data_IF_550509537355
#
_entry.id   IF_550509537355
#
_cell.length_a   1.000
_cell.length_b   1.000
_cell.length_c   1.000
_cell.angle_alpha   90.00
_cell.angle_beta   90.00
_cell.angle_gamma   90.00
#
_symmetry.space_group_name_H-M   'P 1'
#
loop_
_entity.id
_entity.type
_entity.pdbx_description
1 polymer ?
#
# COMPACT_ATOMS: atom_id res chain seq x y z
N UNK A 1 36.50 -14.12 -27.40
CA UNK A 1 36.00 -13.76 -27.96
C UNK A 1 34.61 -13.01 -27.14
N UNK A 2 34.45 -14.05 -26.03
CA UNK A 2 33.21 -13.64 -25.13
C UNK A 2 33.46 -12.41 -24.46
N UNK A 3 34.77 -12.75 -23.37
CA UNK A 3 35.22 -11.33 -23.25
C UNK A 3 35.57 -10.35 -23.28
N UNK A 4 35.45 -10.01 -24.64
CA UNK A 4 36.10 -8.97 -25.24
C UNK A 4 34.45 -8.24 -25.60
N UNK A 5 33.42 -8.86 -25.83
CA UNK A 5 32.09 -8.62 -26.45
C UNK A 5 31.54 -7.47 -24.98
N UNK A 6 32.06 -8.62 -23.52
CA UNK A 6 31.32 -7.61 -22.30
C UNK A 6 32.34 -6.40 -21.94
N UNK A 7 33.25 -6.20 -22.69
CA UNK A 7 34.03 -4.86 -22.51
C UNK A 7 33.50 -4.09 -23.53
N UNK A 8 33.19 -4.39 -24.86
CA UNK A 8 32.61 -3.38 -25.53
C UNK A 8 31.54 -2.62 -24.94
N UNK A 9 30.18 -3.84 -24.51
CA UNK A 9 28.79 -3.34 -24.26
C UNK A 9 29.38 -2.61 -23.14
N UNK A 10 30.09 -2.73 -21.87
CA UNK A 10 30.35 -1.44 -20.81
C UNK A 10 31.02 0.10 -21.64
N UNK A 11 31.94 -0.18 -22.20
CA UNK A 11 32.28 1.27 -22.54
C UNK A 11 31.47 1.89 -23.97
N UNK A 12 29.81 1.18 -24.46
CA UNK A 12 29.27 2.05 -25.02
C UNK A 12 28.03 2.42 -24.38
N UNK A 13 27.48 1.94 -22.49
CA UNK A 13 26.78 2.37 -21.84
C UNK A 13 27.50 4.04 -20.91
N UNK A 14 28.85 4.40 -20.90
CA UNK A 14 29.50 4.99 -20.45
C UNK A 14 29.13 6.54 -21.34
N UNK A 15 29.26 6.29 -22.72
CA UNK A 15 29.38 7.67 -23.60
C UNK A 15 27.56 8.30 -23.89
N UNK A 16 26.80 7.65 -22.82
CA UNK A 16 25.61 8.37 -22.84
C UNK A 16 24.83 9.14 -22.08
N UNK A 17 26.11 10.00 -21.17
CA UNK A 17 25.97 10.70 -19.83
C UNK A 17 26.57 12.35 -20.51
N UNK A 18 26.79 12.69 -21.20
CA UNK A 18 27.35 13.97 -21.65
C UNK A 18 26.42 14.78 -22.66
N UNK A 19 25.41 14.82 -22.52
CA UNK A 19 24.89 15.61 -23.16
C UNK A 19 23.20 16.47 -22.68
N UNK A 20 23.54 17.52 -22.39
CA UNK A 20 22.39 18.33 -22.56
C UNK A 20 22.34 19.16 -20.96
N UNK A 21 22.96 20.35 -20.68
CA UNK A 21 22.70 21.79 -19.86
C UNK A 21 22.44 22.66 -21.19
N UNK A 22 21.11 23.08 -20.98
CA UNK A 22 20.87 24.42 -20.99
C UNK A 22 19.87 25.62 -21.05
N UNK A 23 19.86 26.06 -19.78
CA UNK A 23 19.25 27.24 -18.93
C UNK A 23 19.01 28.20 -20.20
N UNK A 24 17.18 28.80 -20.28
CA UNK A 24 17.25 29.56 -20.93
C UNK A 24 15.96 30.26 -19.96
N UNK A 25 16.71 31.23 -18.91
CA UNK A 25 15.58 32.32 -18.05
C UNK A 25 14.80 33.47 -18.97
N UNK A 26 13.77 33.85 -18.88
CA UNK A 26 13.04 35.10 -18.98
C UNK A 26 12.12 36.00 -18.31
N UNK A 27 12.00 36.08 -17.40
CA UNK A 27 11.45 37.63 -17.08
C UNK A 27 9.51 37.70 -17.58
N UNK A 28 9.11 37.93 -16.38
CA UNK A 28 8.40 39.19 -16.10
C UNK A 28 7.31 39.59 -16.69
N UNK A 29 5.69 39.88 -17.06
CA UNK A 29 5.31 41.12 -15.97
C UNK A 29 3.71 40.87 -16.21
N UNK A 30 3.17 41.50 -14.77
CA UNK A 30 2.50 41.90 -13.86
C UNK A 30 1.90 43.46 -14.33
N UNK A 31 0.77 44.13 -14.87
CA UNK A 31 -0.50 44.18 -13.83
C UNK A 31 -1.45 44.06 -14.12
N UNK A 32 -2.09 44.08 -12.90
CA UNK A 32 -3.46 44.80 -12.22
C UNK A 32 -4.43 45.16 -12.83
N UNK A 33 -6.29 44.22 -12.19
CA UNK A 33 -6.95 45.18 -11.85
C UNK A 33 -8.04 46.07 -12.56
N UNK A 34 -9.70 45.66 -12.24
CA UNK A 34 -10.16 46.19 -11.91
C UNK A 34 -11.57 45.60 -11.75
N UNK A 35 -12.16 45.73 -10.50
CA UNK A 35 -13.44 45.79 -10.07
C UNK A 35 -14.68 45.97 -11.04
N UNK A 36 -15.69 45.37 -10.96
CA UNK A 36 -17.06 46.04 -10.36
C UNK A 36 -18.33 45.34 -9.92
N UNK A 37 -18.99 45.83 -9.13
CA UNK A 37 -20.32 45.28 -8.31
C UNK A 37 -21.38 45.09 -9.35
N UNK A 38 -22.15 43.83 -8.62
CA UNK A 38 -23.68 44.16 -8.31
C UNK A 38 -24.85 43.17 -7.94
N UNK A 39 -25.21 43.26 -7.08
CA UNK A 39 -25.97 42.61 -6.08
C UNK A 39 -27.22 43.79 -6.38
N UNK A 40 -28.65 43.19 -6.47
CA UNK A 40 -29.15 41.77 -5.69
C UNK A 40 -30.14 41.31 -6.42
N UNK A 41 -31.19 39.96 -6.08
CA UNK A 41 -32.30 40.02 -6.20
C UNK A 41 -33.02 38.75 -5.46
N UNK A 42 -33.54 38.45 -3.94
CA UNK A 42 -33.96 37.55 -3.90
C UNK A 42 -35.12 36.87 -4.75
N UNK A 43 -35.64 35.59 -4.12
CA UNK A 43 -36.67 35.00 -4.43
C UNK A 43 -36.71 33.62 -4.08
N UNK A 44 -37.32 34.02 -2.73
CA UNK A 44 -38.04 32.59 -1.77
C UNK A 44 -38.72 31.33 -2.64
N UNK A 45 -38.64 30.20 -3.27
CA UNK A 45 -39.64 29.01 -3.05
C UNK A 45 -38.86 27.62 -2.42
N UNK A 46 -39.37 27.43 -1.30
CA UNK A 46 -39.48 26.47 -0.25
C UNK A 46 -40.07 25.09 -1.05
N UNK A 47 -39.43 24.06 -1.55
CA UNK A 47 -39.55 22.83 -1.86
C UNK A 47 -39.05 21.41 -1.71
N UNK A 48 -39.50 21.24 -0.02
CA UNK A 48 -38.76 20.25 0.67
C UNK A 48 -38.71 19.02 -0.13
N UNK A 49 -37.65 18.75 -0.72
CA UNK A 49 -37.57 17.27 -0.95
C UNK A 49 -36.87 16.19 -0.21
N UNK A 50 -37.76 15.47 0.38
CA UNK A 50 -36.99 14.79 1.21
C UNK A 50 -35.84 13.70 0.72
N UNK A 51 -34.92 13.85 1.04
CA UNK A 51 -33.32 13.14 0.82
C UNK A 51 -33.89 11.94 1.73
N UNK A 52 -34.15 10.81 0.29
CA UNK A 52 -33.51 9.68 0.67
C UNK A 52 -32.28 9.30 1.01
N UNK A 53 -31.43 8.82 2.49
CA UNK A 53 -30.24 8.76 2.10
C UNK A 53 -29.92 7.72 1.62
N UNK A 54 -28.88 8.29 0.78
CA UNK A 54 -27.73 7.30 -0.28
C UNK A 54 -27.43 6.37 0.32
N UNK A 55 -28.04 5.20 0.18
CA UNK A 55 -27.20 3.48 0.91
C UNK A 55 -26.01 3.95 0.62
N UNK A 56 -24.90 3.96 1.41
CA UNK A 56 -23.48 4.18 1.23
C UNK A 56 -23.09 3.04 0.59
N UNK A 57 -22.77 2.76 -0.61
CA UNK A 57 -22.10 1.50 -1.21
C UNK A 57 -21.93 0.50 -0.02
N UNK A 58 -22.00 -0.68 0.05
CA UNK A 58 -21.93 -1.71 0.99
C UNK A 58 -20.33 -2.12 0.66
N UNK A 59 -19.16 -1.65 1.16
CA UNK A 59 -18.22 -2.65 1.24
C UNK A 59 -18.48 -3.79 1.20
N UNK A 60 -18.00 -4.53 -0.07
CA UNK A 60 -17.96 -5.88 -0.27
C UNK A 60 -17.04 -6.29 0.90
N UNK A 61 -17.52 -6.86 2.17
CA UNK A 61 -16.47 -7.58 3.12
C UNK A 61 -16.53 -8.92 2.74
N UNK A 62 -15.06 -9.19 2.57
CA UNK A 62 -14.86 -10.78 2.06
C UNK A 62 -15.14 -11.32 3.17
N UNK A 63 -15.21 -12.77 3.26
CA UNK A 63 -15.95 -13.95 4.33
C UNK A 63 -14.75 -14.49 4.43
N UNK A 64 -13.42 -14.73 3.92
CA UNK A 64 -12.26 -15.23 3.58
C UNK A 64 -11.25 -14.37 3.95
N UNK A 65 -10.47 -15.04 4.76
CA UNK A 65 -9.18 -13.91 5.71
C UNK A 65 -7.78 -14.85 5.33
N UNK A 66 -7.22 -13.85 4.19
CA UNK A 66 -6.85 -15.09 3.66
C UNK A 66 -5.32 -14.81 4.51
N UNK A 67 -4.05 -15.74 5.20
CA UNK A 67 -2.70 -15.42 6.13
C UNK A 67 -1.98 -16.36 4.33
N UNK A 68 -0.83 -15.09 4.80
CA UNK A 68 0.21 -15.97 3.74
C UNK A 68 1.61 -16.00 4.88
N UNK A 69 2.04 -17.59 4.60
CA UNK A 69 3.03 -17.58 5.88
C UNK A 69 3.98 -18.77 4.86
N UNK A 70 5.14 -18.84 5.54
CA UNK A 70 6.44 -20.29 4.79
C UNK A 70 6.45 -21.44 5.77
N UNK A 71 6.04 -21.34 6.69
CA UNK A 71 5.51 -22.87 7.47
C UNK A 71 4.17 -22.99 8.40
N UNK A 72 3.92 -23.92 8.94
CA UNK A 72 2.36 -23.49 9.92
C UNK A 72 3.02 -23.60 11.22
N UNK A 73 3.69 -22.83 11.86
CA UNK A 73 3.84 -22.28 13.37
C UNK A 73 3.17 -21.18 13.85
N UNK A 74 3.12 -20.31 12.65
CA UNK A 74 2.61 -19.47 13.02
C UNK A 74 0.49 -19.51 13.35
N UNK A 75 0.03 -20.62 12.24
CA UNK A 75 -1.00 -21.52 12.11
C UNK A 75 -1.53 -21.94 13.90
N UNK A 76 -0.54 -22.43 14.27
CA UNK A 76 -0.47 -23.11 15.51
C UNK A 76 -0.71 -22.65 16.51
N UNK A 77 0.28 -21.10 16.49
CA UNK A 77 -0.37 -20.06 17.53
C UNK A 77 -1.71 -18.99 17.43
N UNK A 78 -1.84 -18.75 16.23
CA UNK A 78 -3.41 -18.35 15.91
C UNK A 78 -4.37 -18.86 16.18
N UNK A 79 -4.86 -19.81 15.94
CA UNK A 79 -5.61 -21.26 16.15
C UNK A 79 -5.50 -21.38 17.74
N UNK A 80 -4.57 -21.47 18.55
CA UNK A 80 -4.34 -21.04 19.95
C UNK A 80 -5.00 -19.88 20.62
N UNK A 81 -4.72 -18.74 20.11
CA UNK A 81 -5.07 -17.62 20.70
C UNK A 81 -5.55 -16.74 20.15
N UNK A 82 -6.60 -17.04 18.80
CA UNK A 82 -7.57 -15.98 18.65
C UNK A 82 -8.93 -17.21 17.89
N UNK A 83 -9.60 -16.42 18.01
CA UNK A 83 -11.24 -16.29 17.83
C UNK A 83 -11.41 -16.01 16.56
N UNK A 84 -11.62 -17.05 15.71
CA UNK A 84 -12.45 -16.33 14.42
C UNK A 84 -13.72 -15.89 14.39
N UNK A 85 -14.00 -15.20 14.16
CA UNK A 85 -15.49 -14.43 13.68
C UNK A 85 -16.53 -15.03 13.50
N UNK A 86 -17.58 -15.39 13.69
CA UNK A 86 -18.59 -15.99 12.69
C UNK A 86 -19.11 -15.59 11.53
N UNK A 87 -18.98 -16.87 10.38
CA UNK A 87 -19.31 -16.18 8.94
C UNK A 87 -17.67 -15.91 8.59
N UNK A 88 -16.55 -15.72 9.17
CA UNK A 88 -15.21 -15.75 8.36
C UNK A 88 -14.33 -16.94 8.24
N UNK A 89 -14.09 -17.24 7.39
CA UNK A 89 -12.89 -18.80 7.06
C UNK A 89 -11.59 -18.22 6.76
N UNK A 90 -10.55 -18.51 7.65
CA UNK A 90 -9.28 -18.15 7.29
C UNK A 90 -8.68 -19.47 6.30
N UNK A 91 -8.24 -19.07 5.44
CA UNK A 91 -7.29 -19.55 4.47
C UNK A 91 -5.96 -19.39 4.43
N UNK A 92 -5.38 -20.73 4.57
CA UNK A 92 -3.63 -20.64 5.36
C UNK A 92 -2.76 -20.79 3.60
N UNK A 93 -2.04 -19.89 3.18
CA UNK A 93 -1.33 -19.70 1.60
C UNK A 93 0.20 -20.32 2.57
N UNK A 94 0.49 -21.20 2.47
CA UNK A 94 1.64 -21.62 2.93
C UNK A 94 2.59 -22.44 2.45
N UNK A 95 3.88 -21.44 2.15
CA UNK A 95 4.82 -21.35 1.05
C UNK A 95 6.03 -21.81 1.26
N UNK A 96 6.99 -22.47 1.51
CA UNK A 96 8.16 -22.75 2.05
C UNK A 96 8.99 -21.77 1.77
N UNK A 97 9.89 -20.96 2.19
CA UNK A 97 10.91 -19.64 1.82
C UNK A 97 12.22 -20.49 1.01
N UNK A 98 12.00 -21.80 0.50
CA UNK A 98 13.70 -22.31 0.22
C UNK A 98 13.69 -21.28 -1.21
N UNK A 99 14.39 -20.91 -1.46
CA UNK A 99 14.86 -20.07 -2.56
C UNK A 99 14.01 -18.65 -3.19
N UNK A 100 13.64 -18.20 -1.97
CA UNK A 100 13.13 -16.83 -2.49
C UNK A 100 11.37 -17.15 -3.18
N UNK A 101 10.57 -18.75 -2.82
CA UNK A 101 9.90 -19.12 -3.14
C UNK A 101 8.54 -18.42 -2.34
N UNK A 102 8.54 -18.42 -1.17
CA UNK A 102 7.52 -17.67 -0.26
C UNK A 102 7.20 -16.22 -0.89
N UNK A 103 8.62 -15.16 -0.95
CA UNK A 103 8.52 -13.82 -0.86
C UNK A 103 7.81 -13.89 -2.26
N UNK A 104 8.30 -14.49 -3.57
CA UNK A 104 7.88 -14.50 -5.03
C UNK A 104 6.45 -14.86 -4.90
N UNK A 105 5.55 -15.81 -3.98
CA UNK A 105 4.52 -16.00 -4.12
C UNK A 105 3.32 -15.20 -3.76
N UNK A 106 4.33 -14.58 -2.62
CA UNK A 106 3.51 -12.84 -2.13
C UNK A 106 3.24 -12.05 -2.64
N UNK A 107 4.66 -11.42 -3.33
CA UNK A 107 4.76 -10.20 -4.36
C UNK A 107 3.59 -10.74 -5.54
N UNK A 108 3.45 -11.84 -5.59
CA UNK A 108 2.85 -11.95 -6.99
C UNK A 108 1.05 -11.77 -6.79
N UNK A 109 1.13 -12.25 -5.00
CA UNK A 109 -0.70 -11.75 -4.50
C UNK A 109 -0.58 -10.08 -4.16
N UNK A 110 0.32 -9.45 -4.19
CA UNK A 110 0.36 -8.01 -3.32
C UNK A 110 0.18 -7.51 -4.82
N UNK A 111 0.89 -7.76 -5.85
CA UNK A 111 1.06 -6.85 -6.88
C UNK A 111 -0.87 -7.03 -7.75
N UNK A 112 -1.39 -8.62 -7.41
CA UNK A 112 -3.00 -8.12 -8.09
C UNK A 112 -3.66 -7.69 -6.79
N UNK A 113 -3.17 -6.79 -5.42
CA UNK A 113 -4.13 -6.51 -4.45
C UNK A 113 -5.46 -5.68 -4.67
N UNK A 114 -5.32 -4.74 -5.50
CA UNK A 114 -5.98 -3.35 -5.92
C UNK A 114 -7.20 -4.49 -6.76
N UNK A 115 -6.86 -5.31 -7.78
CA UNK A 115 -7.77 -6.14 -8.57
C UNK A 115 -8.52 -7.44 -8.58
N UNK A 116 -8.06 -7.57 -6.76
CA UNK A 116 -8.45 -9.26 -6.45
C UNK A 116 -9.89 -8.79 -6.09
N UNK A 117 -10.46 -9.95 -5.57
CA UNK A 117 -11.78 -9.49 -4.84
C UNK A 117 -11.71 -9.79 -3.71
N UNK A 118 -12.69 -9.23 -2.62
CA UNK A 118 -12.89 -9.17 -1.43
C UNK A 118 -12.21 -10.87 -0.97
N UNK A 119 -12.48 -11.55 -0.97
CA UNK A 119 -12.38 -13.13 -0.90
C UNK A 119 -11.12 -13.42 -1.66
N UNK A 120 -9.96 -12.78 -2.10
CA UNK A 120 -8.91 -13.22 -2.62
C UNK A 120 -8.02 -12.63 -2.55
N UNK A 121 -8.21 -11.55 -1.60
CA UNK A 121 -7.51 -10.32 -1.34
C UNK A 121 -5.79 -10.71 0.02
N UNK A 122 -4.76 -10.42 -0.04
CA UNK A 122 -3.93 -10.69 0.73
C UNK A 122 -4.14 -9.92 2.26
N UNK A 123 -4.91 -10.44 3.18
CA UNK A 123 -5.46 -9.90 4.69
C UNK A 123 -3.95 -9.79 5.48
N UNK A 124 -3.55 -10.83 5.81
CA UNK A 124 -2.42 -10.86 6.36
C UNK A 124 -1.05 -11.81 6.12
N UNK A 125 0.37 -11.28 6.24
CA UNK A 125 1.38 -11.97 5.97
C UNK A 125 2.49 -11.34 7.38
N UNK A 126 3.29 -13.07 6.66
CA UNK A 126 4.72 -13.30 7.50
C UNK A 126 5.54 -12.43 7.10
N UNK A 127 6.41 -11.15 7.58
CA UNK A 127 7.75 -11.17 7.69
C UNK A 127 8.84 -10.64 8.18
N UNK A 128 10.11 -11.24 7.80
CA UNK A 128 11.36 -10.91 8.31
C UNK A 128 12.28 -10.31 8.09
N UNK A 129 12.56 -9.72 9.45
CA UNK A 129 13.32 -8.43 9.55
C UNK A 129 14.23 -8.19 8.36
N UNK A 130 14.77 -8.99 7.60
CA UNK A 130 15.85 -8.65 6.60
C UNK A 130 15.41 -8.22 5.33
N UNK A 131 13.60 -8.21 5.10
CA UNK A 131 13.53 -8.07 4.30
C UNK A 131 11.93 -7.05 4.34
N UNK A 132 11.78 -6.80 5.73
CA UNK A 132 10.27 -6.15 5.75
C UNK A 132 10.17 -5.32 5.39
N UNK A 133 11.53 -4.33 5.29
CA UNK A 133 10.99 -2.84 4.56
C UNK A 133 10.60 -2.82 3.46
N UNK A 134 10.72 -3.47 2.31
CA UNK A 134 10.13 -3.99 1.11
C UNK A 134 8.65 -3.72 1.09
N UNK A 135 7.82 -4.27 2.28
CA UNK A 135 6.65 -4.17 2.15
C UNK A 135 5.73 -3.19 3.09
N UNK A 136 6.71 -2.65 4.34
CA UNK A 136 6.57 -1.34 4.91
C UNK A 136 6.31 -0.22 4.05
N UNK A 137 7.31 -0.22 3.12
CA UNK A 137 7.33 0.84 1.93
C UNK A 137 5.88 0.61 0.70
N UNK A 138 5.29 -0.43 1.23
CA UNK A 138 4.76 -0.59 -0.03
C UNK A 138 3.12 -0.22 0.14
N UNK A 139 2.36 0.50 -1.11
CA UNK A 139 1.28 0.97 -0.48
C UNK A 139 0.08 0.24 -0.57
N UNK A 140 0.14 -1.24 -0.48
CA UNK A 140 -0.80 -1.84 -0.45
C UNK A 140 -0.61 -2.47 1.25
N UNK A 141 -0.05 -2.08 2.11
CA UNK A 141 0.29 -2.62 3.37
C UNK A 141 -0.35 -1.14 4.36
N UNK A 142 -1.52 -1.77 5.26
CA UNK A 142 -2.03 -0.53 5.86
C UNK A 142 -1.37 -0.10 6.96
N UNK A 143 -1.77 0.84 7.41
CA UNK A 143 -1.71 1.16 8.85
C UNK A 143 -2.43 0.54 10.14
N UNK A 144 -1.68 -0.55 10.62
CA UNK A 144 -1.93 -1.32 11.76
C UNK A 144 -2.86 -0.54 12.53
N UNK A 145 -2.85 0.73 12.71
CA UNK A 145 -2.96 1.94 13.88
C UNK A 145 -4.46 1.97 13.67
N UNK A 146 -4.62 2.37 12.02
CA UNK A 146 -5.82 2.68 11.63
C UNK A 146 -6.57 1.67 11.80
N UNK A 147 -6.46 0.40 11.41
CA UNK A 147 -7.01 -0.73 12.03
C UNK A 147 -7.50 -1.46 13.18
N UNK A 148 -7.20 -0.19 14.12
CA UNK A 148 -7.48 -0.58 15.85
C UNK A 148 -6.22 -1.09 16.65
N UNK A 149 -5.16 -1.31 16.25
CA UNK A 149 -3.87 -2.12 16.73
C UNK A 149 -3.22 -1.05 16.88
N UNK A 150 -2.96 -0.33 18.51
CA UNK A 150 -2.71 1.23 18.93
C UNK A 150 -2.21 0.28 20.28
N UNK A 151 -2.13 -0.62 20.81
CA UNK A 151 -1.09 -1.22 21.96
C UNK A 151 0.19 -2.22 21.66
N UNK A 152 1.43 -1.77 21.21
CA UNK A 152 2.53 -2.16 21.06
C UNK A 152 3.27 -2.38 22.39
N UNK A 153 2.83 -2.22 23.76
CA UNK A 153 3.28 -2.37 24.81
C UNK A 153 4.16 -4.31 25.15
N UNK A 154 3.35 -4.75 24.50
CA UNK A 154 4.06 -6.22 24.80
C UNK A 154 4.66 -6.87 23.49
N UNK A 155 5.07 -5.93 22.89
CA UNK A 155 6.05 -6.02 21.55
C UNK A 155 7.66 -5.54 21.77
N UNK A 156 8.41 -6.27 21.26
CA UNK A 156 9.73 -6.13 21.43
C UNK A 156 9.89 -4.69 20.34
N UNK A 157 10.43 -3.83 20.88
CA UNK A 157 10.34 -2.25 20.22
C UNK A 157 11.14 -2.42 18.68
N UNK A 158 12.09 -3.17 18.83
CA UNK A 158 12.68 -3.47 16.98
C UNK A 158 11.78 -4.05 16.13
N UNK A 159 10.96 -4.93 16.89
CA UNK A 159 9.51 -5.56 15.68
C UNK A 159 8.76 -4.18 15.32
N UNK A 160 8.05 -3.38 15.90
CA UNK A 160 7.88 -2.11 15.98
C UNK A 160 8.50 -1.55 14.65
N UNK A 161 9.63 -1.25 15.64
CA UNK A 161 10.65 -0.26 14.69
C UNK A 161 10.99 -0.55 12.93
N UNK A 162 11.30 -2.03 12.96
CA UNK A 162 10.98 -2.66 11.50
C UNK A 162 9.88 -2.03 11.12
N UNK A 163 8.58 -2.40 11.04
CA UNK A 163 7.27 -2.56 10.76
C UNK A 163 6.86 -0.84 10.29
N UNK A 164 7.88 -0.35 11.14
CA UNK A 164 7.26 1.28 11.11
C UNK A 164 8.08 2.08 9.76
N UNK A 165 7.29 2.93 8.82
CA UNK A 165 7.93 4.05 8.10
C UNK A 165 8.43 4.71 8.45
N UNK A 166 9.38 5.45 7.63
CA UNK A 166 9.75 7.18 8.08
C UNK A 166 8.96 8.07 8.85
N UNK A 167 7.48 8.05 8.77
CA UNK A 167 6.78 8.77 9.31
C UNK A 167 6.23 8.34 10.52
N UNK A 168 6.99 6.83 10.84
CA UNK A 168 6.38 6.69 12.31
C UNK A 168 5.40 5.69 12.65
N UNK A 169 4.42 6.07 10.86
CA UNK A 169 3.19 5.03 10.84
C UNK A 169 3.75 3.08 10.71
N UNK A 170 2.91 2.42 11.89
CA UNK A 170 3.10 1.12 11.55
C UNK A 170 2.36 0.64 10.66
N UNK A 171 3.27 -0.51 9.72
CA UNK A 171 2.36 -1.34 8.81
C UNK A 171 2.22 -2.83 9.37
#
# INVERSE_FOLDING_TARGET
MKKYLALLLAVLMLAAVFTGCASKETTTDTPAASTDTAEPAKTDENTAAEETPAAEPASEEGKVFNIYAWNEEFKGFFEKYYTVPEGVTVNWIITPSADGAYQDKLDEALLNQENASADDKVDLFLAEADYIQKYTESPVTQDVTALGVTDFSSTYAYTVQAASVASGVVK
#
